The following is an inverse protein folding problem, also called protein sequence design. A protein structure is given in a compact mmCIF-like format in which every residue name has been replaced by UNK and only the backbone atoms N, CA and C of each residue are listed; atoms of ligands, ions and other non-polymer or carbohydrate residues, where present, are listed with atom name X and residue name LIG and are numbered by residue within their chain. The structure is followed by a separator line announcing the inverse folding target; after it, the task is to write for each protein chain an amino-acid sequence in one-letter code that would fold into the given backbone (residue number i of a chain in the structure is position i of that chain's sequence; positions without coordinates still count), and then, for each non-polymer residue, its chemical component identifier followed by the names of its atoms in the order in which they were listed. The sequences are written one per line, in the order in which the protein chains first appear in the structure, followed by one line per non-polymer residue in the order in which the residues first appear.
data_IF_496514521292
#
_entry.id   IF_496514521292
#
_cell.length_a   1.000
_cell.length_b   1.000
_cell.length_c   1.000
_cell.angle_alpha   90.00
_cell.angle_beta   90.00
_cell.angle_gamma   90.00
#
_symmetry.space_group_name_H-M   'P 1'
#
loop_
_entity.id
_entity.type
_entity.pdbx_description
1 polymer ?
#
# COMPACT_ATOMS: atom_id res chain seq x y z
N UNK A 1 -19.92 -39.29 7.21
CA UNK A 1 -18.76 -39.48 6.26
C UNK A 1 -19.56 -39.23 5.14
N UNK A 2 -19.12 -38.05 4.31
CA UNK A 2 -20.03 -38.25 2.89
C UNK A 2 -19.57 -39.53 1.83
N UNK A 3 -20.88 -39.63 1.63
CA UNK A 3 -20.56 -40.57 0.49
C UNK A 3 -20.76 -40.80 -1.05
N UNK A 4 -21.78 -40.06 -0.91
CA UNK A 4 -22.48 -39.60 -2.01
C UNK A 4 -22.89 -38.36 -2.85
N UNK A 5 -22.71 -37.54 -4.02
CA UNK A 5 -23.64 -36.34 -4.06
C UNK A 5 -24.62 -35.69 -3.54
N UNK A 6 -25.59 -36.88 -3.09
CA UNK A 6 -26.77 -37.07 -2.83
C UNK A 6 -26.92 -36.45 -1.10
N UNK A 7 -25.65 -36.39 -0.23
CA UNK A 7 -25.31 -35.91 1.17
C UNK A 7 -24.87 -33.99 0.67
N UNK A 8 -24.76 -33.93 -0.07
CA UNK A 8 -24.73 -32.86 -0.41
C UNK A 8 -25.70 -31.64 -0.15
N UNK A 9 -26.77 -32.13 -0.31
CA UNK A 9 -27.57 -31.31 -0.09
C UNK A 9 -28.00 -30.87 1.71
N UNK A 10 -27.49 -31.97 2.65
CA UNK A 10 -27.71 -32.02 3.84
C UNK A 10 -26.30 -30.81 4.85
N UNK A 11 -25.65 -30.65 3.31
CA UNK A 11 -24.35 -29.83 3.85
C UNK A 11 -24.63 -28.50 3.59
N UNK A 12 -25.48 -28.19 2.39
CA UNK A 12 -26.01 -26.54 2.16
C UNK A 12 -25.66 -25.62 3.25
N UNK A 13 -26.37 -25.58 4.12
CA UNK A 13 -26.55 -24.87 5.15
C UNK A 13 -25.36 -24.31 6.05
N UNK A 14 -24.09 -25.32 5.99
CA UNK A 14 -23.19 -25.49 6.56
C UNK A 14 -21.91 -25.07 5.54
N UNK A 15 -22.46 -25.30 4.07
CA UNK A 15 -21.29 -24.45 3.25
C UNK A 15 -21.73 -22.72 3.06
N UNK A 16 -23.41 -22.79 3.55
CA UNK A 16 -23.54 -21.15 3.33
C UNK A 16 -22.90 -20.68 4.95
N UNK A 17 -22.97 -20.93 6.11
CA UNK A 17 -22.53 -20.97 7.26
C UNK A 17 -20.98 -20.78 7.42
N UNK A 18 -20.75 -21.34 6.50
CA UNK A 18 -18.61 -21.19 6.58
C UNK A 18 -18.48 -19.85 5.10
N UNK A 19 -19.22 -19.95 4.95
CA UNK A 19 -19.37 -18.70 3.38
C UNK A 19 -19.39 -17.11 4.32
N UNK A 20 -20.29 -17.36 5.09
CA UNK A 20 -20.75 -16.06 5.69
C UNK A 20 -19.26 -15.92 7.14
N UNK A 21 -18.75 -16.81 7.03
CA UNK A 21 -17.87 -16.56 8.41
C UNK A 21 -16.28 -16.97 8.16
N UNK A 22 -16.05 -16.44 6.42
CA UNK A 22 -14.37 -16.84 6.12
C UNK A 22 -14.59 -15.78 5.04
N UNK A 23 -13.42 -15.18 4.63
CA UNK A 23 -12.95 -14.07 3.41
C UNK A 23 -12.57 -14.65 2.09
N UNK A 24 -12.85 -16.18 2.03
CA UNK A 24 -12.45 -17.16 1.41
C UNK A 24 -13.22 -18.00 0.62
N UNK A 25 -12.55 -17.45 -0.52
CA UNK A 25 -13.84 -18.35 -1.44
C UNK A 25 -14.23 -20.13 -1.46
N UNK A 26 -14.86 -20.38 -0.64
CA UNK A 26 -14.94 -21.45 -0.39
C UNK A 26 -15.77 -22.60 -2.05
N UNK A 27 -15.39 -23.53 -1.78
CA UNK A 27 -15.89 -24.17 -2.95
C UNK A 27 -16.01 -26.16 -2.99
N UNK A 28 -16.84 -26.83 -3.44
CA UNK A 28 -17.44 -27.73 -3.83
C UNK A 28 -16.89 -27.97 -4.68
N UNK A 29 -16.33 -29.37 -6.01
CA UNK A 29 -16.45 -29.62 -6.96
C UNK A 29 -16.39 -31.37 -7.44
N UNK A 30 -17.38 -31.20 -7.71
CA UNK A 30 -17.81 -32.85 -8.26
C UNK A 30 -17.13 -33.18 -9.33
N UNK A 31 -15.87 -34.48 -9.23
CA UNK A 31 -15.37 -34.53 -10.32
C UNK A 31 -16.05 -35.76 -11.49
N UNK A 32 -16.96 -36.04 -11.04
CA UNK A 32 -18.01 -37.30 -12.02
C UNK A 32 -19.11 -36.25 -12.41
N UNK A 33 -19.21 -35.48 -11.97
CA UNK A 33 -20.18 -34.16 -13.26
C UNK A 33 -19.54 -33.35 -13.31
N UNK A 34 -18.66 -32.90 -13.54
CA UNK A 34 -17.81 -31.79 -13.59
C UNK A 34 -18.81 -30.35 -13.43
N UNK A 35 -19.12 -30.40 -12.10
CA UNK A 35 -20.23 -29.90 -11.34
C UNK A 35 -19.13 -29.17 -10.23
N UNK A 36 -18.84 -27.37 -10.26
CA UNK A 36 -18.25 -26.65 -9.49
C UNK A 36 -19.40 -25.99 -8.98
N UNK A 37 -19.73 -25.90 -7.43
CA UNK A 37 -19.98 -25.03 -6.26
C UNK A 37 -19.15 -24.36 -6.15
N UNK A 38 -18.86 -22.82 -5.97
CA UNK A 38 -18.78 -21.82 -5.31
C UNK A 38 -19.51 -20.67 -4.52
N UNK A 39 -18.70 -19.89 -3.41
CA UNK A 39 -19.18 -19.23 -2.58
C UNK A 39 -19.98 -18.05 -3.02
N UNK A 40 -21.32 -17.48 -2.39
CA UNK A 40 -22.12 -16.20 -3.30
C UNK A 40 -20.41 -14.63 -3.20
N UNK A 41 -19.69 -14.95 -2.42
CA UNK A 41 -18.34 -13.83 -2.46
C UNK A 41 -17.52 -13.84 -3.51
N UNK A 42 -17.58 -15.27 -4.62
CA UNK A 42 -16.58 -15.30 -5.29
C UNK A 42 -17.49 -14.75 -6.69
N UNK A 43 -19.21 -14.72 -6.98
CA UNK A 43 -19.35 -13.81 -7.53
C UNK A 43 -19.36 -12.21 -7.76
N UNK A 44 -18.96 -11.25 -6.32
CA UNK A 44 -18.66 -10.32 -6.46
C UNK A 44 -17.54 -9.97 -6.89
N UNK A 45 -16.80 -10.96 -6.85
CA UNK A 45 -15.15 -10.45 -7.44
C UNK A 45 -14.97 -11.05 -8.99
N UNK A 46 -15.20 -12.05 -9.21
CA UNK A 46 -15.57 -12.57 -10.43
C UNK A 46 -15.79 -12.67 -11.39
N UNK A 47 -15.75 -13.10 -12.90
CA UNK A 47 -17.09 -12.99 -14.21
C UNK A 47 -17.68 -14.43 -14.13
N UNK A 48 -18.46 -14.36 -12.79
CA UNK A 48 -19.53 -15.29 -12.56
C UNK A 48 -21.13 -15.13 -12.92
N UNK A 49 -21.60 -15.95 -13.40
CA UNK A 49 -23.24 -16.06 -13.44
C UNK A 49 -23.85 -16.33 -12.68
N UNK A 50 -23.39 -18.03 -12.13
CA UNK A 50 -24.14 -18.44 -10.55
C UNK A 50 -23.43 -19.24 -9.84
N UNK A 51 -23.65 -19.60 -8.92
CA UNK A 51 -22.54 -20.37 -7.94
C UNK A 51 -22.63 -21.65 -8.32
N UNK A 52 -23.53 -22.21 -8.86
CA UNK A 52 -23.31 -24.03 -9.45
C UNK A 52 -23.07 -23.78 -10.85
N UNK A 53 -21.61 -23.70 -11.41
CA UNK A 53 -21.39 -24.28 -12.57
C UNK A 53 -21.00 -25.44 -13.14
N UNK A 54 -21.57 -25.50 -14.17
CA UNK A 54 -21.87 -26.91 -15.04
C UNK A 54 -20.27 -26.44 -16.31
N UNK A 55 -20.16 -27.72 -16.06
CA UNK A 55 -18.88 -28.19 -17.20
C UNK A 55 -17.75 -27.23 -16.63
N UNK A 56 -17.28 -27.09 -15.23
CA UNK A 56 -16.38 -26.58 -14.65
C UNK A 56 -15.27 -26.07 -14.95
N UNK A 57 -14.48 -26.97 -15.83
CA UNK A 57 -13.26 -27.26 -16.75
C UNK A 57 -13.35 -26.16 -17.72
N UNK A 58 -14.33 -25.92 -18.26
CA UNK A 58 -14.89 -24.92 -19.30
C UNK A 58 -14.81 -23.55 -18.95
N UNK A 59 -15.52 -23.39 -18.00
CA UNK A 59 -16.53 -21.72 -17.67
C UNK A 59 -15.43 -21.31 -16.13
N UNK A 60 -14.55 -22.23 -15.63
CA UNK A 60 -13.39 -21.52 -15.02
C UNK A 60 -12.44 -20.91 -15.80
N UNK A 61 -12.13 -21.58 -17.00
CA UNK A 61 -10.57 -21.38 -17.77
C UNK A 61 -10.29 -20.11 -17.96
N UNK A 62 -11.51 -19.11 -18.51
CA UNK A 62 -11.51 -17.80 -18.58
C UNK A 62 -10.95 -16.84 -17.17
N UNK A 63 -11.29 -17.13 -16.28
CA UNK A 63 -10.77 -16.67 -15.14
C UNK A 63 -9.46 -16.96 -14.34
N UNK A 64 -8.97 -18.16 -15.26
CA UNK A 64 -7.03 -18.15 -14.76
C UNK A 64 -6.72 -17.70 -15.63
N UNK A 65 -5.40 -16.88 -14.98
CA UNK A 65 -4.32 -16.29 -15.90
C UNK A 65 -3.71 -17.33 -17.06
N UNK A 66 -3.68 -17.18 -18.20
CA UNK A 66 -3.65 -17.79 -19.39
C UNK A 66 -2.17 -19.10 -19.41
N UNK A 67 -1.60 -18.36 -18.40
CA UNK A 67 0.05 -19.09 -18.05
C UNK A 67 0.09 -19.62 -17.17
N UNK A 68 -1.28 -19.65 -16.52
CA UNK A 68 -1.14 -20.53 -15.27
C UNK A 68 -1.97 -21.97 -15.41
N UNK A 69 -3.11 -21.79 -16.28
CA UNK A 69 -4.31 -22.94 -16.21
C UNK A 69 -3.84 -24.18 -17.04
N UNK A 70 -2.55 -24.46 -17.53
CA UNK A 70 -2.11 -25.80 -17.63
C UNK A 70 -1.20 -26.47 -16.65
N UNK A 71 -0.86 -25.84 -15.80
CA UNK A 71 -0.54 -26.04 -14.71
C UNK A 71 -1.68 -26.27 -13.05
N UNK A 72 -2.48 -25.78 -13.65
CA UNK A 72 -4.03 -26.00 -12.57
C UNK A 72 -4.66 -27.42 -13.42
N UNK A 73 -5.26 -26.98 -14.41
CA UNK A 73 -5.69 -28.48 -15.50
C UNK A 73 -4.83 -29.91 -14.96
N UNK A 74 -3.39 -29.86 -15.06
CA UNK A 74 -2.72 -30.89 -14.84
C UNK A 74 -2.80 -31.37 -12.88
N UNK A 75 -2.91 -30.25 -12.59
CA UNK A 75 -2.84 -30.78 -11.11
C UNK A 75 -4.03 -30.82 -10.23
N UNK A 76 -4.88 -31.13 -11.38
CA UNK A 76 -6.80 -31.12 -10.87
C UNK A 76 -6.63 -32.94 -11.40
N UNK A 77 -5.54 -32.83 -12.89
CA UNK A 77 -6.00 -34.10 -13.68
C UNK A 77 -4.98 -34.83 -12.56
N UNK A 78 -4.38 -34.75 -11.43
CA UNK A 78 -3.06 -35.56 -10.62
C UNK A 78 -3.88 -36.06 -9.84
N UNK A 79 -4.59 -34.99 -8.97
CA UNK A 79 -5.78 -35.51 -8.08
C UNK A 79 -6.67 -36.26 -8.57
N UNK A 80 -7.56 -36.25 -9.95
CA UNK A 80 -8.28 -37.20 -10.18
C UNK A 80 -7.95 -38.65 -10.55
N UNK A 81 -6.19 -38.68 -10.94
CA UNK A 81 -5.79 -39.91 -11.53
C UNK A 81 -5.10 -40.60 -9.98
N UNK A 82 -5.25 -40.11 -8.99
CA UNK A 82 -4.92 -40.40 -7.30
C UNK A 82 -3.03 -40.28 -7.45
N UNK A 83 -2.74 -39.72 -8.49
CA UNK A 83 -1.29 -39.59 -8.43
C UNK A 83 -0.95 -38.34 -7.00
N UNK A 84 -1.75 -37.65 -6.71
CA UNK A 84 -2.08 -36.61 -5.77
C UNK A 84 -2.97 -36.87 -4.95
N UNK A 85 -2.61 -36.51 -3.74
CA UNK A 85 -3.97 -36.78 -2.38
C UNK A 85 -4.68 -35.41 -2.15
N UNK A 86 -4.41 -34.69 -2.54
CA UNK A 86 -4.52 -33.09 -2.40
C UNK A 86 -4.87 -31.99 -3.03
N UNK A 87 -5.59 -30.88 -3.82
CA UNK A 87 -5.15 -30.12 -4.72
C UNK A 87 -4.84 -28.83 -3.25
N UNK A 88 -3.08 -28.37 -3.89
CA UNK A 88 -2.61 -27.52 -3.31
C UNK A 88 -1.37 -26.41 -4.05
N UNK A 89 -2.55 -25.66 -4.97
CA UNK A 89 -1.31 -24.77 -5.38
C UNK A 89 -1.52 -23.39 -5.55
N UNK A 90 -0.78 -22.48 -6.12
CA UNK A 90 -0.29 -20.96 -5.77
C UNK A 90 -0.56 -20.74 -7.55
N UNK A 91 -1.87 -19.95 -7.70
CA UNK A 91 -1.97 -19.86 -8.95
C UNK A 91 -2.87 -18.16 -9.29
N UNK A 92 -2.78 -17.82 -10.78
CA UNK A 92 -3.33 -16.51 -10.52
C UNK A 92 -4.82 -16.68 -11.33
N UNK A 93 -5.74 -15.78 -10.60
CA UNK A 93 -7.19 -15.63 -10.97
C UNK A 93 -7.28 -14.12 -11.51
N UNK A 94 -8.07 -13.75 -12.43
CA UNK A 94 -8.58 -12.47 -13.45
C UNK A 94 -9.72 -12.29 -12.50
N UNK A 95 -9.88 -10.75 -12.02
CA UNK A 95 -11.02 -10.27 -11.46
C UNK A 95 -12.43 -9.76 -12.38
N UNK A 96 -13.44 -9.53 -12.51
CA UNK A 96 -14.44 -8.73 -13.05
C UNK A 96 -13.88 -7.46 -13.64
N UNK A 97 -12.65 -6.77 -12.79
CA UNK A 97 -12.21 -5.38 -13.24
C UNK A 97 -11.22 -5.40 -14.17
N UNK A 98 -10.81 -7.24 -14.25
CA UNK A 98 -9.73 -7.23 -15.37
C UNK A 98 -8.09 -7.15 -14.32
N UNK A 99 -8.33 -7.37 -12.83
CA UNK A 99 -6.92 -6.67 -12.18
C UNK A 99 -6.58 -8.86 -12.10
N UNK A 100 -5.46 -8.99 -12.05
CA UNK A 100 -5.02 -10.03 -11.56
C UNK A 100 -4.35 -10.01 -10.32
N UNK A 101 -5.11 -11.11 -9.92
CA UNK A 101 -4.60 -11.51 -7.99
C UNK A 101 -3.72 -12.99 -7.72
N UNK A 102 -3.22 -12.98 -7.07
CA UNK A 102 -2.82 -14.34 -6.40
C UNK A 102 -3.57 -14.75 -5.75
N UNK A 103 -3.70 -15.93 -5.87
CA UNK A 103 -4.83 -17.32 -4.70
C UNK A 103 -3.91 -18.43 -4.31
N UNK A 104 -4.34 -19.09 -3.74
CA UNK A 104 -3.95 -20.35 -3.00
C UNK A 104 -5.07 -21.45 -3.06
N UNK A 105 -4.77 -21.95 -3.88
CA UNK A 105 -6.38 -23.11 -3.95
C UNK A 105 -5.63 -24.37 -3.23
N UNK A 106 -6.42 -24.31 -2.03
CA UNK A 106 -6.73 -26.11 -1.93
C UNK A 106 -7.54 -26.23 -1.47
N UNK A 107 -7.97 -27.84 -1.54
CA UNK A 107 -8.74 -28.72 -0.78
C UNK A 107 -8.47 -30.27 -0.50
N UNK A 108 -9.46 -30.97 0.00
CA UNK A 108 -9.34 -32.28 0.27
C UNK A 108 -10.12 -32.87 -0.85
N UNK A 109 -9.66 -34.17 -0.66
CA UNK A 109 -10.24 -35.08 -1.82
C UNK A 109 -11.34 -36.09 -0.89
N UNK A 110 -12.15 -36.45 -1.21
CA UNK A 110 -13.36 -37.20 -1.15
C UNK A 110 -13.29 -38.68 -1.96
N UNK A 111 -13.55 -39.66 -1.48
CA UNK A 111 -13.18 -40.80 -2.06
C UNK A 111 -14.89 -41.45 -2.34
N UNK A 112 -15.38 -42.36 -3.20
CA UNK A 112 -16.76 -43.40 -3.06
C UNK A 112 -16.30 -44.34 -2.08
N UNK A 113 -17.69 -45.32 -2.30
CA UNK A 113 -16.96 -47.04 -1.51
C UNK A 113 -15.60 -47.74 -2.50
N UNK A 114 -15.73 -47.33 -3.43
CA UNK A 114 -14.70 -48.38 -4.20
C UNK A 114 -13.46 -47.13 -4.25
N UNK A 115 -13.28 -46.44 -3.84
CA UNK A 115 -12.02 -45.71 -3.69
C UNK A 115 -11.24 -44.88 -4.71
N UNK A 116 -12.16 -44.33 -5.61
CA UNK A 116 -12.16 -43.47 -6.54
C UNK A 116 -12.41 -42.17 -6.17
N UNK A 117 -11.75 -40.93 -6.93
CA UNK A 117 -12.30 -39.91 -5.85
C UNK A 117 -12.96 -39.29 -6.48
N UNK A 118 -14.24 -38.29 -6.56
CA UNK A 118 -15.44 -38.21 -6.77
C UNK A 118 -15.42 -36.48 -6.56
N UNK A 119 -15.09 -35.78 -5.44
CA UNK A 119 -15.59 -34.88 -5.13
C UNK A 119 -13.93 -34.20 -4.57
N UNK A 120 -14.02 -32.67 -4.76
CA UNK A 120 -12.97 -32.26 -3.94
C UNK A 120 -13.74 -31.04 -3.07
N UNK A 121 -13.44 -30.83 -1.52
CA UNK A 121 -13.63 -29.38 -0.96
C UNK A 121 -12.66 -28.38 -0.28
N UNK A 122 -12.67 -27.34 -0.48
CA UNK A 122 -11.85 -26.55 -0.71
C UNK A 122 -12.19 -24.79 -0.25
N UNK A 123 -10.93 -24.30 -0.21
CA UNK A 123 -11.29 -22.66 -0.90
C UNK A 123 -9.72 -22.38 -1.58
N UNK A 124 -10.54 -21.37 -2.11
CA UNK A 124 -9.50 -20.19 -2.93
C UNK A 124 -9.21 -19.19 -2.03
N UNK A 125 -7.84 -18.85 -1.13
CA UNK A 125 -7.92 -17.74 -0.65
C UNK A 125 -6.86 -16.84 -1.34
N UNK A 126 -7.02 -15.34 -1.38
CA UNK A 126 -6.01 -14.26 -1.99
C UNK A 126 -5.58 -14.14 -1.18
N UNK A 127 -3.33 -14.34 -1.94
CA UNK A 127 -2.71 -14.41 -1.50
C UNK A 127 -2.42 -12.94 -1.05
N UNK A 128 -2.19 -12.38 0.10
CA UNK A 128 -1.98 -10.86 0.36
C UNK A 128 -3.61 -9.86 0.67
N UNK A 129 -4.48 -10.59 0.67
CA UNK A 129 -5.75 -9.76 0.68
C UNK A 129 -6.11 -9.87 2.53
N UNK A 130 -5.84 -10.71 3.34
CA UNK A 130 -5.81 -11.59 4.19
C UNK A 130 -5.31 -11.44 5.40
N UNK A 131 -4.24 -11.12 5.28
CA UNK A 131 -3.44 -10.18 6.67
C UNK A 131 -3.81 -8.97 7.15
N UNK A 132 -4.87 -9.20 8.26
CA UNK A 132 -5.68 -7.58 8.67
C UNK A 132 -4.58 -7.54 10.07
N UNK A 133 -3.42 -8.60 10.12
CA UNK A 133 -2.22 -8.13 10.96
C UNK A 133 -1.13 -8.06 10.38
N UNK A 134 0.00 -7.32 10.35
CA UNK A 134 1.35 -7.51 10.25
C UNK A 134 1.98 -8.52 11.00
N UNK A 135 2.60 -9.73 10.30
CA UNK A 135 3.34 -10.59 11.13
C UNK A 135 4.30 -10.53 11.75
N UNK A 136 5.02 -9.76 11.73
CA UNK A 136 6.12 -8.59 12.16
C UNK A 136 6.03 -7.75 13.35
N UNK A 137 4.92 -6.81 13.19
CA UNK A 137 4.27 -5.69 14.36
C UNK A 137 3.16 -6.35 14.82
N UNK A 138 2.26 -7.22 14.37
CA UNK A 138 0.67 -7.94 14.85
C UNK A 138 -0.15 -6.27 14.70
N UNK A 139 0.52 -4.98 13.96
CA UNK A 139 -0.24 -3.90 13.87
C UNK A 139 -1.15 -4.63 12.79
N UNK A 140 -2.46 -3.70 12.73
CA UNK A 140 -3.51 -3.59 11.74
C UNK A 140 -2.68 -3.47 10.31
N UNK A 141 -2.84 -3.65 9.14
CA UNK A 141 -2.51 -3.68 7.82
C UNK A 141 -3.05 -2.22 7.48
N UNK A 142 -2.73 -1.69 6.25
CA UNK A 142 -3.33 -0.33 5.78
C UNK A 142 -4.58 -0.64 5.06
N UNK A 143 -5.00 -1.86 4.30
CA UNK A 143 -6.02 -2.13 4.41
C UNK A 143 -7.43 -2.59 5.51
N UNK A 144 -7.16 -2.48 6.47
CA UNK A 144 -7.98 -2.54 7.41
C UNK A 144 -7.90 -0.51 8.14
N UNK A 145 -7.62 0.00 7.40
CA UNK A 145 -7.67 1.63 7.60
C UNK A 145 -8.64 1.57 6.72
N UNK A 146 -8.49 1.45 5.28
CA UNK A 146 -9.12 2.29 4.28
C UNK A 146 -10.58 0.91 4.50
N UNK A 147 -10.35 0.35 4.47
CA UNK A 147 -12.10 -0.71 5.05
C UNK A 147 -12.70 0.45 6.25
N UNK A 148 -12.25 0.76 7.42
CA UNK A 148 -12.58 1.56 8.32
C UNK A 148 -12.96 2.96 7.99
N UNK A 149 -11.87 3.61 7.06
CA UNK A 149 -12.14 5.16 6.76
C UNK A 149 -13.75 4.66 5.86
N UNK A 150 -13.52 3.82 5.05
CA UNK A 150 -14.76 3.67 3.92
C UNK A 150 -16.15 3.43 4.75
N UNK A 151 -16.06 2.50 5.58
CA UNK A 151 -17.30 2.24 6.72
C UNK A 151 -17.51 3.62 7.49
N UNK A 152 -16.59 4.63 7.64
CA UNK A 152 -16.71 5.34 8.40
C UNK A 152 -17.71 6.67 7.53
N UNK A 153 -17.30 6.56 6.18
CA UNK A 153 -17.80 7.60 5.46
C UNK A 153 -19.74 7.20 5.02
N UNK A 154 -19.98 5.79 5.83
CA UNK A 154 -21.12 5.29 4.88
C UNK A 154 -22.20 5.14 6.10
N UNK A 155 -21.72 4.81 7.58
CA UNK A 155 -22.55 4.39 8.19
C UNK A 155 -22.71 5.56 9.60
N UNK A 156 -22.00 6.72 9.41
CA UNK A 156 -21.74 7.73 10.52
C UNK A 156 -22.63 8.71 9.62
N UNK A 157 -23.63 9.20 10.94
CA UNK A 157 -24.32 10.15 10.35
C UNK A 157 -24.04 11.75 10.32
N UNK A 158 -23.04 11.77 11.54
CA UNK A 158 -22.38 13.15 11.58
C UNK A 158 -20.90 12.66 10.67
N UNK A 159 -20.06 14.15 10.03
CA UNK A 159 -19.21 13.32 9.77
C UNK A 159 -17.73 13.12 10.68
N UNK A 160 -16.77 11.94 10.14
CA UNK A 160 -15.99 11.91 11.69
C UNK A 160 -14.74 12.83 11.08
N UNK A 161 -13.99 13.58 12.10
CA UNK A 161 -13.26 14.38 11.56
C UNK A 161 -11.97 13.74 12.40
N UNK A 162 -10.63 14.13 11.97
CA UNK A 162 -9.79 13.58 12.65
C UNK A 162 -8.45 14.15 12.09
N UNK A 163 -7.22 13.44 12.38
CA UNK A 163 -5.66 13.33 11.87
C UNK A 163 -5.17 11.87 11.79
N UNK A 164 -4.71 11.92 10.66
CA UNK A 164 -3.70 10.87 10.52
C UNK A 164 -2.39 11.38 10.65
N UNK A 165 -1.48 10.51 11.57
CA UNK A 165 0.10 10.78 11.35
C UNK A 165 0.50 9.53 10.82
N UNK A 166 1.25 9.62 10.01
CA UNK A 166 2.51 8.97 9.49
C UNK A 166 3.66 8.91 10.18
N UNK A 167 4.67 7.75 10.41
CA UNK A 167 5.77 7.77 10.60
C UNK A 167 6.95 6.52 10.27
N UNK A 168 7.84 7.27 9.93
CA UNK A 168 8.71 6.21 8.99
C UNK A 168 9.51 6.52 10.01
N UNK A 169 10.91 5.45 9.67
CA UNK A 169 11.55 4.91 10.39
C UNK A 169 13.42 5.35 9.01
N UNK A 170 14.08 6.42 9.84
CA UNK A 170 14.99 6.79 8.51
C UNK A 170 16.21 6.19 8.72
N UNK A 171 16.55 5.72 7.14
CA UNK A 171 17.40 5.23 6.73
C UNK A 171 17.14 3.71 7.24
N UNK A 172 16.20 3.18 7.10
CA UNK A 172 15.62 2.03 7.33
C UNK A 172 16.30 0.78 6.72
N UNK A 173 16.09 1.13 4.82
CA UNK A 173 17.29 0.24 4.08
C UNK A 173 18.64 0.51 4.78
N UNK A 174 19.41 1.37 4.56
CA UNK A 174 20.96 1.11 4.82
C UNK A 174 20.92 0.29 6.65
N UNK A 175 20.14 0.30 7.38
CA UNK A 175 20.20 -0.60 8.45
C UNK A 175 19.39 -2.13 8.28
N UNK A 176 18.91 -2.52 7.17
CA UNK A 176 19.20 -3.22 6.79
C UNK A 176 19.95 -3.81 5.72
N UNK A 177 20.84 -3.51 5.31
CA UNK A 177 21.77 -3.31 4.67
C UNK A 177 23.10 -3.71 5.22
N UNK A 178 23.61 -3.42 5.99
CA UNK A 178 24.41 -3.13 7.45
C UNK A 178 24.31 -4.12 8.50
N UNK A 179 22.60 -4.54 8.73
CA UNK A 179 22.60 -5.37 10.18
C UNK A 179 22.00 -6.77 9.76
N UNK A 180 21.09 -6.93 8.38
CA UNK A 180 20.38 -7.77 7.74
C UNK A 180 18.72 -7.45 8.21
N UNK A 181 18.01 -7.66 7.21
CA UNK A 181 16.40 -8.02 7.56
C UNK A 181 16.51 -8.35 8.96
N UNK A 182 16.86 -9.98 9.50
CA UNK A 182 16.46 -10.23 10.80
C UNK A 182 16.51 -8.97 12.29
N UNK A 183 17.10 -7.78 11.93
CA UNK A 183 17.63 -7.09 12.92
C UNK A 183 16.31 -5.50 12.26
N UNK A 184 16.47 -5.50 10.80
CA UNK A 184 15.35 -4.24 10.42
C UNK A 184 13.53 -5.01 11.25
N UNK A 185 13.71 -6.30 11.02
CA UNK A 185 12.00 -6.80 11.39
C UNK A 185 12.13 -6.95 13.14
N UNK A 186 13.16 -6.97 13.68
CA UNK A 186 13.24 -6.50 15.73
C UNK A 186 13.38 -4.85 15.72
N UNK A 187 13.56 -4.21 14.95
CA UNK A 187 13.51 -2.43 14.75
C UNK A 187 12.05 -2.39 14.95
N UNK A 188 11.80 -2.67 13.29
CA UNK A 188 9.99 -2.82 13.29
C UNK A 188 9.12 -2.90 14.38
N UNK A 189 9.08 -4.16 14.98
CA UNK A 189 8.63 -4.57 15.99
C UNK A 189 8.73 -3.51 17.42
N UNK A 190 10.00 -3.47 17.32
CA UNK A 190 10.59 -2.26 18.89
C UNK A 190 9.43 -1.08 18.11
N UNK A 191 9.34 -0.29 17.12
CA UNK A 191 8.78 0.86 16.97
C UNK A 191 7.25 0.84 17.37
N UNK A 192 7.14 -0.56 16.46
CA UNK A 192 5.36 -0.79 16.56
C UNK A 192 4.85 -0.74 18.26
N UNK A 193 5.55 -0.97 18.73
CA UNK A 193 5.23 -1.52 20.29
C UNK A 193 4.97 -0.17 20.91
N UNK A 194 6.88 0.83 20.34
CA UNK A 194 6.96 1.90 21.10
C UNK A 194 5.42 3.02 20.85
N UNK A 195 5.04 3.32 19.35
CA UNK A 195 3.85 3.89 18.80
C UNK A 195 3.03 2.99 19.78
N UNK A 196 2.04 1.88 20.17
CA UNK A 196 1.19 1.27 20.39
C UNK A 196 1.07 1.77 21.95
N UNK A 197 2.04 1.85 22.69
CA UNK A 197 2.22 2.07 24.17
C UNK A 197 1.60 3.60 24.60
N UNK A 198 2.29 4.51 23.32
CA UNK A 198 1.96 5.95 23.20
C UNK A 198 0.74 6.41 22.97
N UNK A 199 -0.16 5.24 22.13
CA UNK A 199 -1.53 5.56 21.37
C UNK A 199 -2.34 4.98 22.57
N UNK A 200 -3.85 5.56 23.17
CA UNK A 200 -4.74 5.24 24.04
C UNK A 200 -5.70 4.11 23.41
N UNK A 201 -5.24 3.88 22.40
CA UNK A 201 -6.23 2.94 21.51
C UNK A 201 -5.06 2.54 20.31
N UNK A 202 -4.86 1.16 20.84
CA UNK A 202 -3.60 -0.04 19.83
C UNK A 202 -4.60 -0.21 18.53
N UNK A 203 -6.15 -0.13 18.31
CA UNK A 203 -6.66 -0.28 17.64
C UNK A 203 -6.42 0.47 16.09
N UNK A 204 -6.23 1.60 16.47
CA UNK A 204 -6.03 3.04 15.91
C UNK A 204 -4.08 3.07 15.07
N UNK A 205 -3.68 1.93 15.19
CA UNK A 205 -2.26 1.80 14.67
C UNK A 205 -2.02 0.69 13.86
N UNK A 206 -1.78 1.52 12.78
CA UNK A 206 -1.57 0.50 11.47
C UNK A 206 0.19 0.45 10.76
N UNK A 207 0.23 -0.54 10.53
CA UNK A 207 1.43 -0.56 9.76
C UNK A 207 1.16 -0.90 8.02
N UNK A 208 2.25 0.16 7.63
CA UNK A 208 2.20 0.33 5.92
C UNK A 208 3.52 -0.59 5.77
N UNK A 209 3.38 -0.38 4.46
CA UNK A 209 4.37 -1.36 3.56
C UNK A 209 5.56 -0.58 4.35
N UNK A 210 7.34 -1.16 3.79
CA UNK A 210 8.11 -0.81 4.41
C UNK A 210 8.74 -0.41 5.76
N UNK A 211 8.86 0.63 5.62
CA UNK A 211 9.20 1.16 7.42
C UNK A 211 8.29 2.21 8.20
N UNK A 212 7.10 2.33 7.20
CA UNK A 212 5.63 3.32 7.90
C UNK A 212 5.11 2.65 8.39
N UNK A 213 4.37 3.70 9.56
CA UNK A 213 3.17 3.64 10.26
C UNK A 213 2.48 4.43 10.31
N UNK A 214 0.87 3.82 10.40
CA UNK A 214 -0.28 5.08 10.94
C UNK A 214 -0.46 5.54 12.34
N UNK A 215 -1.30 6.40 12.34
CA UNK A 215 -1.62 6.09 13.48
C UNK A 215 -3.09 7.03 13.39
N UNK A 216 -4.26 6.96 13.78
CA UNK A 216 -5.63 7.81 13.47
C UNK A 216 -5.71 8.48 14.77
N UNK A 217 -5.61 9.78 14.89
CA UNK A 217 -6.55 10.55 15.93
C UNK A 217 -7.89 10.92 15.39
N UNK A 218 -8.61 10.21 16.48
CA UNK A 218 -10.15 10.61 16.42
C UNK A 218 -10.81 10.65 18.13
N UNK A 219 -10.35 12.00 18.34
CA UNK A 219 -11.35 12.68 19.72
C UNK A 219 -12.09 13.59 19.77
N UNK A 220 -13.11 14.34 20.53
CA UNK A 220 -13.79 15.20 20.24
C UNK A 220 -13.08 16.01 21.51
N UNK A 221 -13.49 17.49 21.22
CA UNK A 221 -13.86 18.11 20.11
C UNK A 221 -13.20 18.20 18.98
N UNK A 222 -12.00 17.56 18.16
CA UNK A 222 -11.40 17.56 17.36
C UNK A 222 -9.82 17.62 17.17
N UNK A 223 -8.79 15.97 16.99
CA UNK A 223 -7.33 15.86 16.83
C UNK A 223 -6.88 16.88 15.73
N UNK A 224 -6.08 17.85 15.73
CA UNK A 224 -5.68 18.17 14.86
C UNK A 224 -4.04 18.20 15.02
N UNK A 225 -3.52 18.48 13.85
CA UNK A 225 -1.97 18.13 13.66
C UNK A 225 -1.16 18.70 14.82
N UNK A 226 -1.33 19.59 15.66
CA UNK A 226 -0.87 19.79 17.17
C UNK A 226 -0.69 19.04 17.72
N UNK A 227 -1.84 18.08 18.06
CA UNK A 227 -2.11 16.68 18.76
C UNK A 227 -1.08 15.98 18.09
N UNK A 228 -1.55 15.68 16.71
CA UNK A 228 -0.19 14.57 16.38
C UNK A 228 1.05 14.94 16.37
N UNK A 229 1.35 16.01 16.24
CA UNK A 229 2.92 16.42 16.78
C UNK A 229 3.21 16.17 18.10
N UNK A 230 2.52 16.22 19.35
CA UNK A 230 2.46 16.23 20.60
C UNK A 230 2.72 14.20 20.40
N UNK A 231 2.41 13.51 20.04
CA UNK A 231 2.26 12.36 19.69
C UNK A 231 3.37 12.14 19.35
N UNK A 232 4.16 12.10 18.55
CA UNK A 232 4.82 12.35 17.59
C UNK A 232 6.29 12.36 18.25
N UNK A 233 6.19 13.31 19.30
CA UNK A 233 7.38 13.59 20.14
C UNK A 233 7.55 12.81 21.50
N UNK A 234 5.94 12.22 21.84
CA UNK A 234 6.11 10.83 23.02
C UNK A 234 7.06 10.13 22.32
N UNK A 235 6.36 9.59 21.51
CA UNK A 235 6.55 8.27 20.34
C UNK A 235 8.48 8.42 20.43
N UNK A 236 8.75 9.50 19.98
CA UNK A 236 10.52 9.78 19.81
C UNK A 236 11.26 9.72 20.88
N UNK A 237 10.58 10.02 22.02
CA UNK A 237 11.08 10.06 23.32
C UNK A 237 11.02 8.23 24.16
N UNK A 238 9.91 7.99 24.10
CA UNK A 238 9.78 6.45 24.01
C UNK A 238 11.12 6.00 23.56
N UNK A 239 10.90 5.89 21.97
CA UNK A 239 12.23 4.93 21.14
C UNK A 239 13.31 5.33 21.39
N UNK A 240 13.90 6.48 22.11
CA UNK A 240 15.40 6.71 22.22
C UNK A 240 15.61 6.45 23.61
N UNK A 241 14.34 6.38 24.55
CA UNK A 241 14.29 5.63 26.02
C UNK A 241 14.26 4.22 26.00
N UNK A 242 14.09 3.69 25.46
CA UNK A 242 13.96 2.40 25.19
C UNK A 242 15.47 1.95 24.21
N UNK A 243 16.43 2.32 23.29
CA UNK A 243 17.53 2.28 22.87
C UNK A 243 18.32 2.41 23.70
N UNK A 244 18.27 3.25 24.75
CA UNK A 244 19.80 3.49 26.10
C UNK A 244 19.25 2.10 26.58
N UNK A 245 18.32 1.70 27.52
CA UNK A 245 17.66 0.54 28.07
C UNK A 245 18.28 -0.84 27.70
N UNK A 246 18.06 -0.82 26.58
CA UNK A 246 18.33 -2.00 25.85
C UNK A 246 20.02 -2.58 25.48
N UNK A 247 20.65 -1.36 25.01
CA UNK A 247 22.13 -1.52 25.19
C UNK A 247 22.38 -1.58 23.48
N UNK A 248 21.80 -1.47 22.76
CA UNK A 248 21.13 -1.17 21.60
C UNK A 248 22.01 -0.22 20.80
N UNK A 249 23.54 -0.31 20.36
CA UNK A 249 24.71 0.70 19.84
C UNK A 249 23.88 0.75 18.43
N UNK A 250 22.97 0.99 18.11
CA UNK A 250 22.02 1.15 16.74
C UNK A 250 21.11 2.49 17.29
N UNK A 251 22.10 3.49 16.24
CA UNK A 251 21.14 4.52 16.14
C UNK A 251 20.18 4.73 15.42
N UNK A 252 19.06 5.46 15.54
CA UNK A 252 18.37 5.21 14.23
C UNK A 252 16.89 6.62 15.19
N UNK A 253 16.52 7.36 13.75
CA UNK A 253 15.64 8.17 13.75
C UNK A 253 14.09 7.91 13.17
N UNK A 254 13.03 8.67 13.75
CA UNK A 254 11.96 8.59 13.10
C UNK A 254 11.69 9.83 12.54
N UNK A 255 10.65 10.29 11.13
CA UNK A 255 10.62 11.08 10.89
C UNK A 255 8.63 11.40 10.88
N UNK A 256 7.90 12.29 10.94
CA UNK A 256 6.63 12.18 11.51
C UNK A 256 6.04 12.90 9.96
N UNK A 257 4.34 12.98 10.02
CA UNK A 257 3.91 13.54 8.93
C UNK A 257 2.60 13.89 9.04
N UNK A 258 1.80 14.54 9.03
CA UNK A 258 0.42 14.49 9.45
C UNK A 258 -0.67 15.17 8.47
N UNK A 259 -1.78 14.89 8.29
CA UNK A 259 -2.98 15.46 7.69
C UNK A 259 -4.29 15.65 8.60
N UNK A 260 -5.16 16.43 8.87
CA UNK A 260 -6.04 16.61 8.83
C UNK A 260 -7.39 15.36 7.52
N UNK A 261 -8.78 15.47 8.06
CA UNK A 261 -9.21 15.08 7.48
C UNK A 261 -10.81 15.05 7.69
N UNK A 262 -11.72 14.90 6.85
CA UNK A 262 -13.03 14.84 7.18
C UNK A 262 -13.71 14.06 6.34
N UNK A 263 -14.27 12.68 7.00
CA UNK A 263 -14.62 11.63 5.99
C UNK A 263 -15.83 11.81 4.84
N UNK A 264 -16.81 13.08 4.65
CA UNK A 264 -17.17 13.71 3.95
C UNK A 264 -17.25 14.32 2.70
N UNK A 265 -15.97 15.06 3.27
CA UNK A 265 -15.56 15.89 2.33
C UNK A 265 -14.02 15.66 1.58
N UNK A 266 -13.17 14.59 2.32
CA UNK A 266 -12.23 13.95 1.72
C UNK A 266 -12.43 12.37 1.23
N UNK A 267 -11.44 12.09 0.42
CA UNK A 267 -11.41 10.82 -0.09
C UNK A 267 -10.27 10.23 0.63
N UNK A 268 -10.00 8.42 1.37
CA UNK A 268 -9.03 8.35 2.22
C UNK A 268 -7.79 8.57 1.26
N UNK A 269 -7.53 8.50 0.12
CA UNK A 269 -6.46 8.43 -1.06
C UNK A 269 -6.12 9.96 -1.07
N UNK A 270 -7.03 10.61 -0.66
CA UNK A 270 -6.36 12.29 -0.90
C UNK A 270 -5.98 12.61 0.65
N UNK A 271 -6.24 12.29 1.80
CA UNK A 271 -6.09 11.96 3.22
C UNK A 271 -4.30 11.57 3.14
N UNK A 272 -4.31 10.26 2.55
CA UNK A 272 -3.13 9.34 2.61
C UNK A 272 -1.71 10.25 2.10
N UNK A 273 -2.33 11.00 0.69
CA UNK A 273 -1.35 11.29 0.24
C UNK A 273 -1.07 12.70 1.06
N UNK A 274 -1.78 13.46 1.40
CA UNK A 274 -1.31 14.74 1.76
C UNK A 274 -0.62 14.57 3.18
N UNK A 275 -0.74 13.44 4.08
CA UNK A 275 0.01 12.80 5.25
C UNK A 275 1.19 11.94 4.39
N UNK A 276 1.68 11.29 3.62
CA UNK A 276 2.56 11.14 2.69
C UNK A 276 3.21 11.90 2.42
N UNK A 277 2.78 13.52 1.62
CA UNK A 277 3.97 14.43 1.12
C UNK A 277 4.51 15.13 2.98
N UNK A 278 3.26 15.41 3.79
CA UNK A 278 4.17 15.99 5.03
C UNK A 278 5.12 15.12 5.37
N UNK A 279 5.16 13.75 5.62
CA UNK A 279 6.17 12.55 5.63
C UNK A 279 7.48 13.07 4.96
N UNK A 280 7.82 13.14 3.70
CA UNK A 280 8.43 13.02 2.40
C UNK A 280 8.95 14.23 3.29
N UNK A 281 7.80 15.88 3.02
CA UNK A 281 8.96 17.02 3.63
C UNK A 281 9.83 16.71 4.77
N UNK A 282 8.99 16.11 5.91
CA UNK A 282 10.39 15.58 7.20
C UNK A 282 11.50 15.63 6.76
N UNK A 283 11.54 14.19 6.01
CA UNK A 283 12.45 13.74 5.50
C UNK A 283 13.54 14.47 4.89
N UNK A 284 13.06 15.19 3.59
CA UNK A 284 13.87 16.13 3.14
C UNK A 284 14.70 17.29 4.13
N UNK A 285 13.69 17.44 5.11
CA UNK A 285 13.87 19.31 6.30
C UNK A 285 15.22 18.51 7.10
N UNK A 286 15.37 17.19 6.91
CA UNK A 286 17.00 16.74 7.64
C UNK A 286 16.82 15.07 8.75
N UNK A 287 15.62 14.86 8.59
CA UNK A 287 14.89 13.75 9.17
C UNK A 287 14.96 14.08 10.43
N UNK A 288 14.05 12.93 11.51
CA UNK A 288 14.34 13.09 13.16
C UNK A 288 13.06 14.80 13.07
N UNK A 289 12.43 14.31 12.17
CA UNK A 289 11.17 16.07 12.69
C UNK A 289 9.68 16.00 11.95
N UNK A 290 9.00 16.55 12.58
CA UNK A 290 8.10 16.50 11.98
C UNK A 290 7.01 17.30 11.63
N UNK A 291 6.58 17.38 10.22
CA UNK A 291 6.28 18.43 9.78
C UNK A 291 4.63 18.00 9.14
N UNK A 292 3.36 19.24 9.73
CA UNK A 292 2.19 19.21 9.33
C UNK A 292 1.69 19.43 7.87
N UNK A 293 0.91 18.65 7.49
CA UNK A 293 0.78 18.96 5.92
C UNK A 293 0.23 20.54 5.50
N UNK A 294 0.39 20.82 4.38
CA UNK A 294 0.30 22.33 4.21
C UNK A 294 0.24 22.39 2.63
N UNK A 295 -1.01 22.85 1.87
CA UNK A 295 -1.77 22.96 0.75
C UNK A 295 -0.64 23.97 -0.44
N UNK A 296 0.08 25.01 0.88
CA UNK A 296 1.13 26.00 0.01
C UNK A 296 2.25 25.29 -0.40
N UNK A 297 2.73 24.43 0.55
CA UNK A 297 4.04 23.78 0.48
C UNK A 297 3.59 22.88 -0.70
N UNK A 298 2.50 22.15 -0.80
CA UNK A 298 2.34 20.73 -1.51
C UNK A 298 2.29 21.67 -2.69
N UNK A 299 1.74 22.76 -3.35
CA UNK A 299 1.45 23.31 -4.45
C UNK A 299 3.06 23.85 -5.01
N UNK A 300 3.71 24.75 -4.12
CA UNK A 300 5.27 24.73 -4.08
C UNK A 300 5.79 24.04 -4.47
N UNK A 301 5.84 22.66 -4.19
CA UNK A 301 6.39 21.54 -4.40
C UNK A 301 5.92 21.38 -5.74
N UNK A 302 4.98 20.81 -6.10
CA UNK A 302 4.42 20.49 -7.13
C UNK A 302 4.53 21.54 -8.52
N UNK A 303 4.42 22.49 -8.30
CA UNK A 303 5.28 23.73 -9.15
C UNK A 303 6.64 23.36 -9.23
N UNK A 304 7.69 23.10 -8.34
CA UNK A 304 8.61 22.91 -8.57
C UNK A 304 9.29 21.61 -9.31
N UNK A 305 8.57 20.64 -9.03
CA UNK A 305 9.05 19.55 -10.17
C UNK A 305 8.49 19.44 -11.89
N UNK A 306 7.00 20.45 -11.90
CA UNK A 306 6.50 20.76 -13.03
C UNK A 306 8.03 21.55 -13.59
N UNK A 307 8.55 22.88 -13.07
CA UNK A 307 9.36 23.47 -13.54
C UNK A 307 10.78 22.45 -14.17
N UNK A 308 11.40 21.55 -13.39
CA UNK A 308 12.00 20.72 -13.56
C UNK A 308 12.03 19.98 -14.95
N UNK A 309 10.63 19.17 -14.88
CA UNK A 309 10.24 18.54 -16.26
C UNK A 309 10.45 19.55 -17.37
N UNK A 310 9.94 20.67 -17.39
CA UNK A 310 9.88 21.78 -18.21
C UNK A 310 11.45 22.11 -18.73
N UNK A 311 12.10 22.67 -17.25
CA UNK A 311 13.49 22.68 -18.01
C UNK A 311 14.50 21.18 -18.65
N UNK A 312 13.80 20.49 -18.01
CA UNK A 312 14.52 18.56 -18.97
C UNK A 312 14.51 18.94 -20.20
N UNK A 313 13.26 18.88 -20.56
CA UNK A 313 12.37 19.39 -22.15
C UNK A 313 13.65 20.12 -22.45
N UNK A 314 13.45 21.36 -22.40
CA UNK A 314 14.32 22.60 -22.63
C UNK A 314 15.85 22.34 -23.34
N UNK A 315 16.14 21.84 -22.18
CA UNK A 315 17.79 20.76 -22.58
C UNK A 315 17.53 20.10 -23.53
N UNK A 316 16.83 19.41 -23.76
CA UNK A 316 16.51 17.91 -24.27
C UNK A 316 16.51 18.68 -26.19
N UNK A 317 15.61 19.66 -25.85
CA UNK A 317 15.61 20.75 -27.40
C UNK A 317 16.28 22.07 -27.55
N UNK A 318 17.57 21.14 -27.85
CA UNK A 318 18.59 22.09 -27.68
C UNK A 318 18.29 23.01 -27.17
N UNK A 319 18.27 23.34 -25.93
CA UNK A 319 18.43 25.20 -25.05
C UNK A 319 17.03 25.97 -25.47
N UNK A 320 15.62 25.12 -26.21
CA UNK A 320 15.40 26.09 -26.85
C UNK A 320 14.76 26.86 -25.43
N UNK A 321 14.33 28.42 -25.39
CA UNK A 321 13.81 29.11 -24.46
C UNK A 321 14.82 30.01 -23.72
N UNK A 322 16.34 29.14 -23.77
CA UNK A 322 17.25 29.46 -23.32
C UNK A 322 17.91 30.75 -23.93
N UNK A 323 18.31 32.03 -23.03
CA UNK A 323 19.11 33.23 -23.70
C UNK A 323 20.10 33.58 -22.85
N UNK A 324 21.28 34.05 -23.44
CA UNK A 324 22.49 34.62 -22.63
C UNK A 324 22.17 36.31 -22.37
N UNK A 325 22.14 36.79 -21.26
CA UNK A 325 22.45 38.34 -21.56
C UNK A 325 24.20 38.62 -21.03
N UNK A 326 24.49 39.36 -21.51
CA UNK A 326 25.97 40.03 -20.99
C UNK A 326 25.46 41.54 -20.43
N UNK A 327 25.87 41.06 -19.12
CA UNK A 327 26.27 42.58 -17.96
C UNK A 327 26.90 43.00 -17.79
N UNK A 328 27.72 44.51 -18.22
CA UNK A 328 29.01 45.04 -18.27
C UNK A 328 29.75 45.31 -17.31
N UNK A 329 30.78 45.26 -17.07
CA UNK A 329 31.82 45.38 -15.61
C UNK A 329 32.47 46.70 -15.83
N UNK A 330 32.50 47.71 -15.45
CA UNK A 330 33.35 49.10 -15.60
C UNK A 330 34.30 49.08 -15.02
N UNK A 331 35.14 49.28 -15.02
CA UNK A 331 36.17 50.15 -13.96
C UNK A 331 35.78 51.23 -13.58
N UNK A 332 35.92 51.54 -12.31
CA UNK A 332 35.32 52.38 -11.42
C UNK A 332 36.51 53.88 -11.86
N UNK A 333 37.36 53.84 -12.38
CA UNK A 333 38.63 55.07 -12.11
C UNK A 333 38.58 55.42 -13.69
N UNK A 334 38.27 54.88 -14.66
CA UNK A 334 38.29 55.12 -16.04
C UNK A 334 36.64 55.08 -17.09
N UNK A 335 36.15 54.40 -16.14
CA UNK A 335 34.76 53.88 -16.85
C UNK A 335 34.57 53.47 -18.08
N UNK A 336 36.04 52.84 -18.54
CA UNK A 336 35.83 51.75 -19.43
C UNK A 336 35.74 50.54 -19.24
N UNK A 337 35.42 49.71 -19.98
CA UNK A 337 34.39 48.34 -19.80
C UNK A 337 35.86 47.28 -19.13
N UNK A 338 35.97 46.71 -18.57
CA UNK A 338 36.60 45.86 -17.90
C UNK A 338 35.92 44.44 -18.23
N UNK A 339 35.13 44.13 -18.86
CA UNK A 339 34.40 42.93 -18.99
C UNK A 339 33.18 42.90 -18.91
N UNK A 340 32.55 41.36 -19.09
CA UNK A 340 30.98 41.37 -18.93
C UNK A 340 30.79 40.04 -18.30
N UNK A 341 29.67 39.86 -17.13
CA UNK A 341 29.29 39.22 -16.60
C UNK A 341 27.68 38.28 -17.70
N UNK A 342 28.22 36.71 -18.36
CA UNK A 342 27.42 35.88 -18.93
C UNK A 342 26.09 35.55 -17.91
N UNK A 343 24.92 35.78 -18.21
CA UNK A 343 23.58 35.92 -17.21
C UNK A 343 23.13 35.42 -18.26
N UNK A 344 22.84 34.00 -17.60
CA UNK A 344 21.46 32.92 -18.38
C UNK A 344 20.24 33.31 -18.49
N UNK A 345 19.65 33.11 -18.95
CA UNK A 345 18.05 33.48 -19.01
C UNK A 345 17.25 32.60 -19.82
N UNK A 346 16.11 31.84 -18.86
CA UNK A 346 14.68 30.84 -19.46
C UNK A 346 13.62 31.51 -19.96
N UNK A 347 13.15 31.44 -20.80
CA UNK A 347 12.00 31.94 -21.42
C UNK A 347 11.00 30.29 -21.51
N UNK A 348 10.61 30.21 -20.37
CA UNK A 348 9.67 28.17 -20.21
C UNK A 348 8.11 29.01 -21.30
N UNK A 349 7.65 28.14 -21.61
CA UNK A 349 5.99 28.58 -22.73
C UNK A 349 5.29 28.40 -21.60
N UNK A 350 5.72 27.71 -20.52
CA UNK A 350 4.31 27.87 -19.63
C UNK A 350 4.46 28.51 -18.21
N UNK A 351 5.32 28.88 -17.96
CA UNK A 351 5.68 29.88 -17.13
C UNK A 351 6.03 31.53 -17.08
N UNK A 352 6.30 31.66 -18.50
CA UNK A 352 7.07 33.02 -19.11
C UNK A 352 8.69 32.81 -18.64
N UNK A 353 9.00 34.08 -18.25
CA UNK A 353 10.43 34.99 -17.77
C UNK A 353 10.74 34.17 -16.56
N UNK A 354 11.79 33.08 -16.07
CA UNK A 354 12.03 32.66 -15.19
C UNK A 354 13.37 32.99 -14.88
N UNK A 355 13.46 33.71 -12.83
CA UNK A 355 14.48 34.18 -12.50
C UNK A 355 15.12 33.16 -12.37
N UNK A 356 16.72 33.38 -12.79
CA UNK A 356 17.69 32.13 -12.55
C UNK A 356 18.05 32.05 -11.17
N UNK A 357 17.58 32.53 -9.92
CA UNK A 357 17.62 32.15 -9.07
C UNK A 357 16.70 30.64 -9.09
N UNK A 358 15.47 30.50 -9.47
CA UNK A 358 14.52 29.34 -9.45
C UNK A 358 15.01 28.62 -10.25
N UNK A 359 15.74 28.81 -11.80
CA UNK A 359 15.87 27.84 -12.42
C UNK A 359 17.18 26.79 -12.11
N UNK A 360 18.11 27.70 -11.54
CA UNK A 360 19.29 27.49 -11.06
C UNK A 360 19.38 26.44 -9.09
N UNK A 361 18.22 26.57 -8.67
CA UNK A 361 17.81 26.14 -7.58
C UNK A 361 17.09 25.17 -7.31
N UNK A 362 16.19 25.04 -8.87
CA UNK A 362 15.44 23.75 -9.52
C UNK A 362 16.60 22.20 -9.90
N UNK A 363 17.81 23.28 -10.70
CA UNK A 363 18.84 22.20 -10.99
C UNK A 363 19.57 21.66 -9.79
N UNK A 364 19.83 22.35 -9.18
CA UNK A 364 20.90 21.98 -8.02
C UNK A 364 20.75 20.98 -6.94
N UNK A 365 19.22 20.46 -7.45
CA UNK A 365 18.15 19.53 -6.44
C UNK A 365 17.48 18.77 -7.27
N UNK A 366 18.15 18.31 -8.85
CA UNK A 366 17.67 16.98 -9.40
C UNK A 366 19.14 16.16 -8.96
N UNK A 367 18.14 14.70 -9.02
CA UNK A 367 19.53 13.45 -8.83
C UNK A 367 20.23 13.53 -9.85
#
# INVERSE_FOLDING_TARGET
MIKSVKDLKAYEDVFTLIDECTDNYVFVYDLENDLFHISKSALDTFTLEEEHIKLASSALKPLVYPKDWDRLAADIRAVRNQEKAQHNLEYRLITKDDEIIWVSGKSRTFFNENGEPFMLIGCICEIGKHNKYDNITSLYCEDVLKERYALAKIAEPQPVTGTILLIGIDNFREINEKYGTKMGNILLAGVAEAIAVCCKNRENVFRFHGDEFAVILKEQPSCTTADAKKLYKTIRRKIDSSIEKNGYHMFFTISGGAASFNTQEDSYEDVLKNAKFALHVSKLNGKNTFTPYSEDEYLSYIRRIDIQEELRKCVENDFKGFEVYYQPIMKPQTNTLYGSEALIRWHSEKYGFMSPLISFHCLKKAP
#
